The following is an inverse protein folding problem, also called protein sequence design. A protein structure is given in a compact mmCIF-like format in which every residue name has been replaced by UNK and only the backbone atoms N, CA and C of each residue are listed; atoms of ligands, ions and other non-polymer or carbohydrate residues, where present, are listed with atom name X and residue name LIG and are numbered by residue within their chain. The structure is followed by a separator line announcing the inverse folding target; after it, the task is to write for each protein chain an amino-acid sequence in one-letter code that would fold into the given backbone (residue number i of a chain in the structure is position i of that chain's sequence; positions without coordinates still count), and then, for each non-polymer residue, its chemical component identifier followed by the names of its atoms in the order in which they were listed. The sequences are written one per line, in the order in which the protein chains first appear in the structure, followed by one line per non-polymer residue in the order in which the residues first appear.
data_IF_330949205126
#
_entry.id   IF_330949205126
#
_cell.length_a   1.000
_cell.length_b   1.000
_cell.length_c   1.000
_cell.angle_alpha   90.00
_cell.angle_beta   90.00
_cell.angle_gamma   90.00
#
_symmetry.space_group_name_H-M   'P 1'
#
loop_
_entity.id
_entity.type
_entity.pdbx_description
1 polymer ?
#
# COMPACT_ATOMS: atom_id res chain seq x y z
N UNK A 1 -9.30 9.49 -8.04
CA UNK A 1 -9.81 10.43 -6.76
C UNK A 1 -8.05 10.35 -5.63
N UNK A 2 -6.95 11.33 -5.89
CA UNK A 2 -6.08 10.71 -4.73
C UNK A 2 -5.37 12.48 -4.06
N UNK A 3 -6.52 13.47 -4.32
CA UNK A 3 -6.05 14.89 -3.62
C UNK A 3 -6.97 15.37 -3.00
N UNK A 4 -8.61 14.84 -2.48
CA UNK A 4 -9.38 15.62 -2.05
C UNK A 4 -9.47 16.10 -0.43
N UNK A 5 -9.34 17.12 -0.41
CA UNK A 5 -9.34 16.98 1.44
C UNK A 5 -10.47 16.92 2.25
N UNK A 6 -10.55 17.19 3.03
CA UNK A 6 -11.94 17.39 4.21
C UNK A 6 -12.75 18.32 4.22
N UNK A 7 -11.75 19.39 3.80
CA UNK A 7 -12.55 21.26 3.23
C UNK A 7 -13.32 20.80 1.27
N UNK A 8 -12.65 19.66 0.69
CA UNK A 8 -13.17 20.10 -0.75
C UNK A 8 -14.87 19.62 -0.72
N UNK A 9 -15.40 18.95 0.56
CA UNK A 9 -16.59 18.34 0.59
C UNK A 9 -17.84 19.41 0.57
N UNK A 10 -18.59 19.52 -0.43
CA UNK A 10 -19.47 20.13 -0.21
C UNK A 10 -20.68 20.34 0.57
N UNK A 11 -21.55 21.40 1.06
CA UNK A 11 -22.03 21.78 2.54
C UNK A 11 -23.24 21.10 2.29
N UNK A 12 -23.81 21.16 1.52
CA UNK A 12 -24.93 20.00 1.17
C UNK A 12 -25.05 18.36 1.25
N UNK A 13 -23.61 18.27 1.34
CA UNK A 13 -23.75 16.39 1.45
C UNK A 13 -23.25 16.00 2.36
N UNK A 14 -22.55 17.38 3.22
CA UNK A 14 -21.96 16.90 4.14
C UNK A 14 -23.39 17.06 5.38
N UNK A 15 -24.82 17.76 4.99
CA UNK A 15 -25.60 18.41 6.09
C UNK A 15 -26.71 17.01 5.55
N UNK A 16 -26.58 16.26 4.57
CA UNK A 16 -27.17 14.72 4.32
C UNK A 16 -26.63 14.19 4.78
N UNK A 17 -25.10 13.75 5.28
CA UNK A 17 -24.45 13.01 6.22
C UNK A 17 -25.14 13.44 7.28
N UNK A 18 -24.80 14.31 7.72
CA UNK A 18 -25.35 14.35 8.83
C UNK A 18 -26.65 14.33 10.20
N UNK A 19 -27.24 15.00 8.63
CA UNK A 19 -29.06 14.17 8.85
C UNK A 19 -28.97 12.88 9.02
N UNK A 20 -28.45 12.19 8.25
CA UNK A 20 -28.65 10.27 8.77
C UNK A 20 -27.80 9.76 9.51
N UNK A 21 -27.08 10.37 9.93
CA UNK A 21 -26.03 10.19 11.49
C UNK A 21 -27.09 10.57 12.80
N UNK A 22 -27.38 11.39 13.10
CA UNK A 22 -28.56 12.03 14.20
C UNK A 22 -29.81 10.92 13.72
N UNK A 23 -30.28 10.42 12.69
CA UNK A 23 -31.67 9.76 12.70
C UNK A 23 -31.25 8.24 12.91
N UNK A 24 -29.94 7.57 12.98
CA UNK A 24 -29.58 6.43 13.17
C UNK A 24 -29.09 6.64 14.56
N UNK A 25 -28.82 7.37 15.30
CA UNK A 25 -28.63 7.26 16.37
C UNK A 25 -29.79 7.38 17.80
N UNK A 26 -29.02 5.74 18.66
CA UNK A 26 -29.89 6.02 19.40
C UNK A 26 -30.64 6.79 20.57
N UNK A 27 -29.43 7.43 20.65
CA UNK A 27 -29.75 9.35 21.44
C UNK A 27 -29.81 10.06 20.91
N UNK A 28 -28.87 10.46 20.33
CA UNK A 28 -28.91 11.25 19.10
C UNK A 28 -30.28 11.95 18.23
N UNK A 29 -31.06 10.66 17.51
CA UNK A 29 -32.14 11.08 17.30
C UNK A 29 -33.02 11.83 18.08
N UNK A 30 -33.81 11.92 19.42
CA UNK A 30 -34.86 12.61 20.01
C UNK A 30 -33.93 13.60 20.47
N UNK A 31 -33.11 14.04 20.63
CA UNK A 31 -32.38 15.41 21.15
C UNK A 31 -32.17 16.45 19.91
N UNK A 32 -32.07 17.52 20.20
CA UNK A 32 -32.06 18.63 19.87
C UNK A 32 -30.64 19.02 19.91
N UNK A 33 -29.93 20.45 18.87
CA UNK A 33 -28.58 20.46 18.85
C UNK A 33 -27.15 19.89 19.35
N UNK A 34 -27.49 18.87 18.31
CA UNK A 34 -26.22 18.08 18.62
C UNK A 34 -25.32 18.16 17.66
N UNK A 35 -23.82 18.01 18.42
CA UNK A 35 -22.74 17.91 17.60
C UNK A 35 -22.57 16.16 17.32
N UNK A 36 -22.22 16.37 15.70
CA UNK A 36 -21.55 15.40 14.59
C UNK A 36 -20.70 15.68 14.42
N UNK A 37 -19.52 14.33 14.66
CA UNK A 37 -17.99 14.47 14.95
C UNK A 37 -18.05 14.22 13.11
N UNK A 38 -17.19 14.63 12.50
CA UNK A 38 -16.53 13.98 11.25
C UNK A 38 -14.71 14.44 10.86
N UNK A 39 -14.42 13.36 10.13
CA UNK A 39 -12.65 13.09 10.38
C UNK A 39 -12.58 12.56 9.12
N UNK A 40 -11.19 12.50 8.88
CA UNK A 40 -10.71 11.71 7.82
C UNK A 40 -10.44 10.20 8.29
N UNK A 41 -10.74 9.44 7.59
CA UNK A 41 -10.77 7.46 7.80
C UNK A 41 -9.31 7.35 8.41
N UNK A 42 -8.30 7.97 7.63
CA UNK A 42 -6.80 7.80 8.32
C UNK A 42 -6.75 8.54 9.47
N UNK A 43 -7.52 9.08 10.27
CA UNK A 43 -7.05 9.39 11.45
C UNK A 43 -8.19 8.64 12.46
N UNK A 44 -8.91 7.64 11.99
CA UNK A 44 -9.63 6.42 12.51
C UNK A 44 -8.22 5.54 13.43
N UNK A 45 -8.69 5.18 14.40
CA UNK A 45 -7.64 4.22 15.57
C UNK A 45 -8.48 3.10 15.88
N UNK A 46 -7.92 2.01 15.18
CA UNK A 46 -8.58 0.63 15.47
C UNK A 46 -7.72 -0.53 16.39
N UNK A 47 -7.92 -0.33 17.48
CA UNK A 47 -6.65 -1.28 18.35
C UNK A 47 -7.65 -3.33 18.07
N UNK A 48 -6.70 -4.28 18.81
CA UNK A 48 -7.27 -5.37 18.67
C UNK A 48 -8.18 -5.58 19.57
N UNK A 49 -7.84 -4.25 20.55
CA UNK A 49 -8.50 -5.47 22.36
C UNK A 49 -10.20 -4.15 21.89
N UNK A 50 -10.24 -3.70 21.12
CA UNK A 50 -11.54 -3.01 21.03
C UNK A 50 -12.59 -3.92 20.29
N UNK A 51 -13.59 -3.40 20.84
CA UNK A 51 -14.84 -4.52 20.50
C UNK A 51 -15.35 -3.68 19.10
N UNK A 52 -16.15 -5.05 19.01
CA UNK A 52 -16.96 -4.23 17.15
C UNK A 52 -17.37 -3.09 17.35
N UNK A 53 -17.27 -2.03 16.72
CA UNK A 53 -18.37 -0.81 16.64
C UNK A 53 -17.39 0.18 17.19
N UNK A 54 -16.40 -0.29 18.41
CA UNK A 54 -15.48 0.76 18.93
C UNK A 54 -14.49 1.44 18.27
N UNK A 55 -13.96 2.74 18.20
CA UNK A 55 -12.94 3.17 17.55
C UNK A 55 -12.51 4.52 18.46
N UNK A 56 -11.50 4.76 17.85
CA UNK A 56 -10.83 5.97 18.44
C UNK A 56 -9.99 6.91 17.41
N UNK A 57 -9.49 7.94 17.94
CA UNK A 57 -8.46 8.86 16.83
C UNK A 57 -7.44 8.61 17.30
N UNK A 58 -6.50 8.99 15.85
CA UNK A 58 -4.98 9.67 15.85
C UNK A 58 -4.87 10.76 16.97
N UNK A 59 -4.90 11.14 16.05
CA UNK A 59 -5.13 13.05 16.56
C UNK A 59 -6.59 13.49 16.50
N UNK A 60 -7.02 14.04 18.08
CA UNK A 60 -7.94 14.78 18.12
C UNK A 60 -8.19 16.28 17.56
N UNK A 61 -7.71 16.93 17.07
CA UNK A 61 -6.71 18.43 16.45
C UNK A 61 -7.72 18.01 15.13
N UNK A 62 -7.48 16.86 14.40
CA UNK A 62 -8.05 16.69 13.42
C UNK A 62 -9.41 16.44 12.92
N UNK A 63 -10.42 16.12 13.91
CA UNK A 63 -11.73 15.70 14.26
C UNK A 63 -12.17 17.12 14.12
N UNK A 64 -13.58 17.38 13.35
CA UNK A 64 -14.44 18.58 12.73
C UNK A 64 -15.62 18.11 13.49
N UNK A 65 -16.39 18.99 14.10
CA UNK A 65 -17.69 18.73 14.26
C UNK A 65 -18.80 20.04 13.66
N UNK A 66 -19.78 19.34 13.51
CA UNK A 66 -20.68 20.04 13.07
C UNK A 66 -22.23 20.28 13.92
N UNK A 67 -22.75 21.64 14.21
CA UNK A 67 -24.28 21.49 15.19
C UNK A 67 -25.41 21.11 14.24
N UNK A 68 -26.03 20.22 14.64
CA UNK A 68 -27.17 20.19 14.13
C UNK A 68 -28.59 20.22 15.09
N UNK A 69 -29.04 21.51 14.63
CA UNK A 69 -30.28 21.98 15.73
C UNK A 69 -31.43 20.77 15.31
N UNK A 70 -31.59 20.53 14.39
CA UNK A 70 -32.84 19.46 13.96
C UNK A 70 -32.99 18.48 13.08
N UNK A 71 -33.72 17.58 13.30
CA UNK A 71 -33.39 16.21 12.13
C UNK A 71 -35.01 16.85 11.16
N UNK A 72 -34.17 16.63 9.76
CA UNK A 72 -35.14 16.79 8.53
C UNK A 72 -35.55 15.51 8.05
N UNK A 73 -36.68 15.18 8.13
CA UNK A 73 -37.30 14.03 7.71
C UNK A 73 -37.11 13.64 6.27
N UNK A 74 -37.14 14.64 5.45
CA UNK A 74 -37.22 15.05 4.20
C UNK A 74 -36.03 14.39 3.18
N UNK A 75 -35.40 14.73 3.95
CA UNK A 75 -33.57 14.45 3.19
C UNK A 75 -33.93 13.42 4.03
N UNK A 76 -33.97 12.38 5.18
CA UNK A 76 -33.31 11.05 5.44
C UNK A 76 -34.49 9.94 4.41
N UNK A 77 -35.86 10.57 4.43
CA UNK A 77 -36.38 9.84 3.30
C UNK A 77 -36.49 9.80 1.82
N UNK A 78 -35.61 10.73 1.44
CA UNK A 78 -34.94 10.76 0.17
C UNK A 78 -33.70 9.82 -0.03
N UNK A 79 -33.09 9.81 0.62
CA UNK A 79 -31.47 8.82 1.26
C UNK A 79 -32.27 7.48 1.16
N UNK A 80 -33.01 7.16 2.25
CA UNK A 80 -33.14 5.85 1.72
C UNK A 80 -34.12 5.36 0.93
N UNK A 81 -34.76 5.99 0.19
CA UNK A 81 -35.03 5.56 -1.15
C UNK A 81 -34.30 5.15 -2.47
N UNK A 82 -33.36 6.04 -2.05
CA UNK A 82 -31.48 5.62 -3.13
C UNK A 82 -31.17 4.69 -2.47
N UNK A 83 -31.40 3.94 -0.90
CA UNK A 83 -30.89 3.12 -0.70
C UNK A 83 -30.51 1.94 -1.70
N UNK A 84 -29.53 1.28 -1.66
CA UNK A 84 -29.51 -0.07 -2.28
C UNK A 84 -28.96 -0.69 -1.25
N UNK A 85 -28.95 -2.15 -0.84
CA UNK A 85 -28.30 -2.95 0.48
C UNK A 85 -27.66 -3.93 -0.38
N UNK A 86 -26.04 -4.10 -0.51
CA UNK A 86 -25.66 -5.63 -0.87
C UNK A 86 -25.06 -6.19 0.08
N UNK A 87 -25.22 -7.54 0.42
CA UNK A 87 -24.53 -8.95 1.23
C UNK A 87 -23.44 -9.06 0.60
N UNK A 88 -22.40 -8.38 0.75
CA UNK A 88 -21.27 -9.40 -0.38
C UNK A 88 -20.25 -9.49 0.89
N UNK A 89 -20.27 -10.77 1.19
CA UNK A 89 -19.16 -11.32 1.76
C UNK A 89 -17.74 -10.99 2.17
N UNK A 90 -17.90 -10.08 2.85
CA UNK A 90 -16.77 -9.49 3.26
C UNK A 90 -15.10 -10.10 4.17
N UNK A 91 -15.56 -11.62 4.07
CA UNK A 91 -14.36 -12.83 4.30
C UNK A 91 -13.63 -13.23 3.41
N UNK A 92 -14.45 -13.46 2.29
CA UNK A 92 -14.15 -13.67 1.23
C UNK A 92 -13.35 -12.10 0.04
N UNK A 93 -13.58 -11.18 0.51
CA UNK A 93 -13.40 -10.00 -0.01
C UNK A 93 -11.95 -9.55 0.32
N UNK A 94 -11.70 -9.92 1.65
CA UNK A 94 -10.59 -9.68 2.64
C UNK A 94 -9.64 -10.67 2.03
N UNK A 95 -9.76 -12.36 2.20
CA UNK A 95 -9.00 -12.99 1.78
C UNK A 95 -8.42 -12.99 0.36
N UNK A 96 -9.04 -12.71 -0.68
CA UNK A 96 -8.87 -12.37 -1.96
C UNK A 96 -7.88 -10.81 -1.97
N UNK A 97 -7.85 -10.03 -1.18
CA UNK A 97 -7.30 -8.81 -1.04
C UNK A 97 -6.05 -9.57 -0.48
N UNK A 98 -5.77 -9.64 0.48
CA UNK A 98 -4.72 -10.37 1.47
C UNK A 98 -3.61 -11.58 0.61
N UNK A 99 -4.35 -12.19 -0.77
CA UNK A 99 -3.72 -13.13 -1.56
C UNK A 99 -3.12 -12.11 -2.54
N UNK A 100 -3.85 -11.01 -3.13
CA UNK A 100 -3.28 -10.14 -4.31
C UNK A 100 -1.61 -9.68 -4.03
N UNK A 101 -2.09 -9.35 -2.55
CA UNK A 101 -0.98 -8.65 -1.88
C UNK A 101 0.47 -9.55 -1.44
N UNK A 102 0.28 -10.69 -1.06
CA UNK A 102 0.89 -11.76 -1.18
C UNK A 102 1.79 -11.92 -2.75
N UNK A 103 0.84 -12.21 -3.66
CA UNK A 103 0.98 -12.26 -5.13
C UNK A 103 1.91 -11.27 -5.48
N UNK A 104 1.90 -10.08 -5.36
CA UNK A 104 2.32 -9.00 -5.81
C UNK A 104 3.77 -9.30 -4.90
N UNK A 105 3.93 -9.06 -3.93
CA UNK A 105 5.02 -9.13 -3.01
C UNK A 105 5.84 -10.28 -3.68
N UNK A 106 5.41 -10.96 -3.94
CA UNK A 106 6.38 -12.74 -4.18
C UNK A 106 6.70 -11.96 -5.72
N UNK A 107 6.24 -11.44 -6.63
CA UNK A 107 6.29 -10.83 -7.91
C UNK A 107 7.22 -10.11 -7.75
N UNK A 108 7.50 -9.27 -7.05
CA UNK A 108 8.56 -8.06 -6.67
C UNK A 108 9.41 -8.62 -6.32
N UNK A 109 9.63 -9.69 -5.36
CA UNK A 109 10.77 -10.19 -4.75
C UNK A 109 11.51 -11.02 -5.41
N UNK A 110 10.92 -11.93 -6.64
CA UNK A 110 11.41 -12.52 -7.62
C UNK A 110 11.86 -11.71 -8.77
N UNK A 111 11.20 -10.81 -9.10
CA UNK A 111 12.23 -9.52 -10.45
C UNK A 111 13.32 -9.19 -9.50
N UNK A 112 13.31 -8.90 -8.53
CA UNK A 112 14.80 -8.40 -7.42
C UNK A 112 15.81 -9.34 -7.52
N UNK A 113 15.53 -10.56 -7.31
CA UNK A 113 16.07 -11.74 -7.36
C UNK A 113 16.72 -12.33 -8.75
N UNK A 114 15.79 -12.11 -10.34
CA UNK A 114 16.47 -12.16 -11.32
C UNK A 114 17.51 -10.95 -12.00
N UNK A 115 16.68 -10.51 -11.29
CA UNK A 115 17.96 -8.98 -11.54
C UNK A 115 19.43 -9.52 -10.88
N UNK A 116 19.26 -9.50 -9.39
CA UNK A 116 20.63 -10.07 -8.64
C UNK A 116 21.21 -11.11 -9.72
N UNK A 117 20.42 -12.25 -10.02
CA UNK A 117 20.74 -13.31 -10.61
C UNK A 117 21.90 -12.47 -11.88
N UNK A 118 20.77 -12.00 -12.89
CA UNK A 118 21.90 -11.72 -13.71
C UNK A 118 22.63 -10.54 -13.82
N UNK A 119 22.84 -9.80 -12.72
CA UNK A 119 23.84 -9.21 -12.42
C UNK A 119 25.26 -9.83 -12.08
N UNK A 120 25.18 -10.80 -11.45
CA UNK A 120 26.25 -11.70 -10.63
C UNK A 120 26.66 -12.89 -12.07
N UNK A 121 25.89 -13.15 -12.87
CA UNK A 121 26.17 -13.70 -14.03
C UNK A 121 27.57 -12.79 -14.99
N UNK A 122 26.46 -11.57 -15.17
CA UNK A 122 27.32 -10.69 -16.39
C UNK A 122 28.93 -9.92 -15.57
N UNK A 123 28.88 -10.18 -13.92
CA UNK A 123 29.85 -9.56 -13.47
C UNK A 123 31.21 -11.16 -13.99
N UNK A 124 30.61 -12.39 -13.24
CA UNK A 124 31.23 -13.56 -13.67
C UNK A 124 31.49 -13.44 -14.90
N UNK A 125 31.10 -13.56 -16.11
CA UNK A 125 31.76 -13.26 -17.41
C UNK A 125 32.40 -12.26 -17.90
N UNK A 126 32.34 -11.34 -16.97
CA UNK A 126 33.01 -9.69 -17.15
C UNK A 126 34.59 -10.37 -16.42
N UNK A 127 34.52 -11.16 -15.31
CA UNK A 127 35.80 -11.73 -14.85
C UNK A 127 36.22 -12.69 -15.08
N UNK A 128 35.81 -13.62 -16.06
CA UNK A 128 36.35 -14.37 -16.73
C UNK A 128 36.98 -14.32 -18.01
N UNK A 129 36.38 -13.24 -18.42
CA UNK A 129 36.63 -12.94 -19.91
C UNK A 129 38.22 -11.79 -19.46
N UNK A 130 38.41 -11.17 -18.17
CA UNK A 130 39.35 -10.50 -17.64
C UNK A 130 40.58 -11.25 -17.02
N UNK A 131 40.33 -12.85 -16.78
CA UNK A 131 40.97 -13.90 -16.23
C UNK A 131 41.64 -14.12 -17.47
N UNK A 132 42.86 -14.25 -17.91
CA UNK A 132 43.53 -14.68 -18.81
C UNK A 132 43.44 -16.17 -19.01
N UNK A 133 42.60 -17.00 -18.16
CA UNK A 133 43.00 -18.27 -17.61
C UNK A 133 42.30 -19.30 -19.09
N UNK A 134 41.87 -18.71 -19.37
CA UNK A 134 41.54 -19.86 -20.76
C UNK A 134 42.72 -19.41 -21.78
N UNK A 135 43.71 -18.75 -21.64
CA UNK A 135 45.25 -18.77 -22.46
C UNK A 135 46.22 -19.00 -21.92
N UNK A 136 45.79 -19.12 -20.18
CA UNK A 136 46.68 -20.23 -19.42
C UNK A 136 46.98 -21.51 -19.62
N UNK A 137 45.97 -22.06 -20.60
CA UNK A 137 46.62 -23.88 -20.68
C UNK A 137 47.29 -24.57 -20.95
N UNK A 138 48.10 -25.14 -20.57
CA UNK A 138 49.63 -25.93 -20.57
C UNK A 138 49.63 -26.41 -21.83
N UNK A 139 48.79 -26.48 -22.64
CA UNK A 139 48.73 -26.92 -24.31
C UNK A 139 49.79 -25.68 -24.90
N UNK A 140 49.32 -24.63 -24.41
CA UNK A 140 49.34 -23.19 -24.86
C UNK A 140 51.10 -22.42 -24.29
N UNK A 141 51.68 -23.10 -23.12
CA UNK A 141 52.48 -22.81 -22.76
C UNK A 141 53.40 -23.54 -23.48
N UNK A 142 54.32 -22.58 -24.11
CA UNK A 142 55.99 -23.03 -24.16
C UNK A 142 56.87 -22.18 -23.64
N UNK A 143 57.58 -23.01 -22.54
CA UNK A 143 58.51 -23.17 -21.81
C UNK A 143 59.86 -22.35 -22.36
N UNK A 144 60.50 -21.25 -22.02
CA UNK A 144 61.87 -20.96 -22.65
C UNK A 144 62.96 -21.73 -21.79
N UNK A 145 62.60 -22.76 -21.65
CA UNK A 145 63.68 -23.70 -21.36
C UNK A 145 64.16 -24.70 -22.47
N UNK A 146 63.84 -24.19 -23.97
CA UNK A 146 64.81 -24.90 -24.65
C UNK A 146 65.53 -23.62 -24.75
N UNK A 147 67.35 -25.00 -24.65
CA UNK A 147 68.44 -24.31 -24.81
C UNK A 147 68.77 -22.88 -26.11
N UNK A 148 68.39 -21.74 -25.22
CA UNK A 148 69.34 -21.10 -25.77
C UNK A 148 71.01 -20.33 -25.23
N UNK A 149 71.12 -21.60 -25.71
CA UNK A 149 72.96 -21.84 -25.35
C UNK A 149 73.93 -21.23 -26.81
N UNK A 150 73.19 -20.16 -27.72
CA UNK A 150 73.98 -19.69 -28.73
C UNK A 150 74.17 -18.12 -28.56
N UNK A 151 75.12 -17.83 -27.06
CA UNK A 151 75.89 -17.15 -27.51
C UNK A 151 77.01 -16.88 -28.53
N UNK A 152 76.49 -16.04 -29.45
CA UNK A 152 77.34 -15.74 -30.93
C UNK A 152 77.76 -14.31 -30.94
N UNK A 153 78.94 -14.21 -29.80
CA UNK A 153 79.64 -13.23 -29.64
C UNK A 153 79.87 -12.43 -30.85
N UNK A 154 79.34 -11.42 -31.29
CA UNK A 154 79.96 -10.18 -31.71
C UNK A 154 79.46 -8.95 -31.41
#
# INVERSE_FOLDING_TARGET
MKDQTIDDIPNLVLDDACQLVKANSIMGNKMNDIDIVYTMWANLKKTAGMEAGQVAFHKDKDVRKVRVAKRNNEIVNRLNKTKKEAFPDLRQERETRDRLEREDKKKVLREKKEKEKEEEKRKKEEAELRSYSTLMKAENMTTNYDGNDSDDFM
#
